data_IF_303433932642
#
_entry.id   IF_303433932642
#
_cell.length_a   1.000
_cell.length_b   1.000
_cell.length_c   1.000
_cell.angle_alpha   90.00
_cell.angle_beta   90.00
_cell.angle_gamma   90.00
#
_symmetry.space_group_name_H-M   'P 1'
#
loop_
_entity.id
_entity.type
_entity.pdbx_description
1 polymer ?
#
# COMPACT_ATOMS: atom_id res chain seq x y z
N UNK A 1 6.60 -33.88 12.28
CA UNK A 1 6.42 -32.66 10.88
C UNK A 1 5.90 -31.68 11.65
N UNK A 2 6.27 -30.67 12.43
CA UNK A 2 5.42 -29.47 12.94
C UNK A 2 4.45 -28.66 11.88
N UNK A 3 2.90 -28.28 11.59
CA UNK A 3 2.47 -27.79 10.93
C UNK A 3 2.03 -26.27 11.07
N UNK A 4 1.58 -25.84 10.36
CA UNK A 4 1.08 -24.23 10.96
C UNK A 4 0.44 -23.78 9.93
N UNK A 5 -0.76 -22.92 9.92
CA UNK A 5 -1.30 -22.12 9.15
C UNK A 5 -0.87 -21.17 8.75
N UNK A 6 -1.48 -21.14 7.06
CA UNK A 6 -0.61 -20.41 6.60
C UNK A 6 -1.92 -19.54 5.66
N UNK A 7 -1.78 -18.79 4.88
CA UNK A 7 -3.03 -17.92 4.26
C UNK A 7 -2.86 -17.06 3.54
N UNK A 8 -2.96 -17.01 1.77
CA UNK A 8 -3.05 -15.75 1.20
C UNK A 8 -4.36 -14.96 1.49
N UNK A 9 -3.98 -13.73 1.96
CA UNK A 9 -5.00 -12.77 1.95
C UNK A 9 -4.85 -11.61 0.85
N UNK A 10 -5.89 -10.99 0.45
CA UNK A 10 -5.95 -10.15 -0.41
C UNK A 10 -6.27 -8.98 -0.03
N UNK A 11 -5.54 -8.19 0.39
CA UNK A 11 -5.96 -6.87 0.76
C UNK A 11 -6.22 -5.54 0.04
N UNK A 12 -7.72 -4.88 0.20
CA UNK A 12 -7.80 -3.71 -0.09
C UNK A 12 -9.22 -4.15 -1.18
N UNK A 13 -9.95 -5.06 -0.88
CA UNK A 13 -10.88 -5.83 -1.65
C UNK A 13 -11.35 -6.66 -1.20
N UNK A 14 -12.82 -6.70 -1.48
CA UNK A 14 -13.91 -7.97 -0.53
C UNK A 14 -14.16 -9.21 -1.74
N UNK A 15 -13.12 -9.11 -2.55
CA UNK A 15 -13.34 -10.05 -3.96
C UNK A 15 -11.88 -10.73 -3.78
N UNK A 16 -11.73 -12.07 -3.75
CA UNK A 16 -10.76 -13.16 -3.51
C UNK A 16 -10.34 -12.92 -5.63
N UNK A 17 -8.80 -13.18 -5.13
CA UNK A 17 -7.98 -12.65 -6.93
C UNK A 17 -8.10 -11.31 -7.26
N UNK A 18 -8.40 -10.27 -6.19
CA UNK A 18 -8.27 -8.85 -6.40
C UNK A 18 -6.99 -7.94 -5.30
N UNK A 19 -7.32 -6.74 -5.16
CA UNK A 19 -6.52 -6.22 -4.42
C UNK A 19 -5.05 -6.63 -4.33
N UNK A 20 -4.12 -6.61 -3.13
CA UNK A 20 -2.81 -6.66 -3.21
C UNK A 20 -2.85 -8.23 -2.37
N UNK A 21 -2.10 -8.99 -2.78
CA UNK A 21 -2.28 -10.59 -1.89
C UNK A 21 -1.08 -10.11 -0.96
N UNK A 22 -1.37 -10.54 0.03
CA UNK A 22 -0.15 -11.09 1.33
C UNK A 22 0.01 -12.32 1.78
N UNK A 23 0.54 -13.02 2.07
CA UNK A 23 0.91 -14.17 2.78
C UNK A 23 0.58 -13.69 4.56
N UNK A 24 -0.04 -15.01 5.45
CA UNK A 24 -0.45 -14.28 6.69
C UNK A 24 -0.05 -15.63 7.63
N UNK A 25 0.47 -15.68 8.57
CA UNK A 25 1.05 -16.25 9.47
C UNK A 25 0.01 -15.94 11.20
N UNK A 26 -1.07 -16.74 11.10
CA UNK A 26 -2.44 -15.73 11.92
C UNK A 26 -1.48 -16.58 13.43
N UNK A 27 -0.38 -17.32 13.66
CA UNK A 27 0.18 -17.92 15.08
C UNK A 27 1.99 -18.57 14.83
N UNK A 28 2.44 -17.30 14.93
CA UNK A 28 4.08 -17.62 14.31
C UNK A 28 4.73 -17.74 15.74
N UNK A 29 4.03 -17.88 16.67
CA UNK A 29 4.98 -18.20 18.18
C UNK A 29 5.73 -19.50 17.74
N UNK A 30 7.11 -19.16 18.28
CA UNK A 30 7.88 -20.15 18.67
C UNK A 30 8.88 -20.76 16.89
N UNK A 31 8.42 -19.96 15.69
CA UNK A 31 8.98 -20.14 14.84
C UNK A 31 10.76 -18.97 15.21
N UNK A 32 11.57 -19.40 14.35
CA UNK A 32 12.59 -18.59 14.09
C UNK A 32 12.91 -17.65 13.24
N UNK A 33 13.59 -16.92 12.81
CA UNK A 33 13.79 -16.58 11.67
C UNK A 33 14.18 -17.24 10.49
N UNK A 34 15.07 -18.05 10.44
CA UNK A 34 15.15 -18.75 9.37
C UNK A 34 13.61 -19.45 8.78
N UNK A 35 13.17 -20.23 9.00
CA UNK A 35 12.13 -20.72 9.66
C UNK A 35 10.65 -19.86 9.00
N UNK A 36 11.04 -18.61 9.49
CA UNK A 36 10.04 -17.41 8.77
C UNK A 36 10.18 -16.84 7.18
N UNK A 37 11.72 -17.09 7.11
CA UNK A 37 12.24 -15.97 5.77
C UNK A 37 11.50 -17.63 4.83
N UNK A 38 12.18 -19.20 5.33
CA UNK A 38 11.34 -20.21 4.63
C UNK A 38 10.61 -20.42 4.33
N UNK A 39 9.55 -20.27 5.23
CA UNK A 39 7.97 -19.94 4.87
C UNK A 39 7.23 -19.29 3.56
N UNK A 40 7.78 -17.50 3.91
CA UNK A 40 7.63 -16.64 3.36
C UNK A 40 8.36 -16.66 2.18
N UNK A 41 8.96 -17.38 1.30
CA UNK A 41 9.51 -17.90 0.40
C UNK A 41 9.26 -18.75 -0.65
N UNK A 42 8.43 -20.08 0.43
CA UNK A 42 7.68 -20.73 -0.23
C UNK A 42 5.83 -20.32 -0.51
N UNK A 43 5.96 -19.68 0.30
CA UNK A 43 4.22 -18.57 -0.09
C UNK A 43 4.39 -18.32 -1.45
N UNK A 44 5.64 -17.37 -1.39
CA UNK A 44 5.62 -16.36 -2.47
C UNK A 44 5.00 -14.95 -3.02
N UNK A 45 4.41 -14.56 -2.10
CA UNK A 45 3.56 -13.46 -1.72
C UNK A 45 4.68 -12.62 -1.78
N UNK A 46 4.27 -11.24 -1.83
CA UNK A 46 5.61 -9.65 -2.23
C UNK A 46 5.93 -9.97 -0.67
N UNK A 47 4.91 -9.69 0.30
CA UNK A 47 5.11 -9.90 2.06
C UNK A 47 4.44 -11.08 2.73
N UNK A 48 5.38 -11.72 3.63
CA UNK A 48 4.33 -12.67 4.27
C UNK A 48 4.42 -11.80 5.97
N UNK A 49 3.19 -11.81 6.18
CA UNK A 49 3.08 -11.12 7.77
C UNK A 49 2.88 -12.49 8.86
N UNK A 50 3.85 -12.08 9.52
CA UNK A 50 4.01 -13.41 10.84
C UNK A 50 3.39 -12.82 12.12
N UNK A 51 2.54 -13.32 12.51
CA UNK A 51 1.69 -12.53 14.27
C UNK A 51 2.17 -12.91 15.09
N UNK A 52 2.72 -12.34 16.27
CA UNK A 52 3.04 -12.72 17.32
C UNK A 52 2.69 -12.29 18.73
N UNK A 53 2.75 -12.80 19.92
CA UNK A 53 2.20 -12.32 20.91
C UNK A 53 3.39 -11.39 21.06
N UNK A 54 3.31 -10.20 21.84
CA UNK A 54 3.83 -8.99 22.56
C UNK A 54 3.53 -8.82 23.63
N UNK A 55 4.65 -8.07 23.90
CA UNK A 55 5.22 -7.67 25.80
C UNK A 55 4.94 -6.31 25.82
N UNK A 56 4.60 -5.63 24.38
CA UNK A 56 4.69 -3.88 24.28
C UNK A 56 3.42 -3.21 23.61
N UNK A 57 3.01 -4.14 23.34
CA UNK A 57 1.19 -3.81 22.39
C UNK A 57 0.59 -5.37 22.51
N UNK A 58 -0.48 -5.03 21.24
CA UNK A 58 -1.50 -6.04 21.66
C UNK A 58 -1.14 -7.44 20.76
N UNK A 59 -0.57 -6.82 19.49
CA UNK A 59 0.29 -7.82 18.75
C UNK A 59 1.26 -7.54 18.19
N UNK A 60 2.43 -8.51 17.88
CA UNK A 60 3.21 -7.84 17.31
C UNK A 60 3.18 -8.93 15.89
N UNK A 61 4.16 -7.78 14.54
CA UNK A 61 3.83 -8.20 12.88
C UNK A 61 5.03 -8.23 12.79
N UNK A 62 5.89 -9.71 12.45
CA UNK A 62 7.05 -9.50 11.55
C UNK A 62 6.74 -9.77 9.65
N UNK A 63 7.42 -9.07 9.39
CA UNK A 63 7.10 -8.80 7.50
C UNK A 63 8.61 -9.63 6.61
N UNK A 64 8.21 -10.53 5.97
CA UNK A 64 9.27 -11.05 5.02
C UNK A 64 8.40 -11.02 3.85
N UNK A 65 9.58 -10.54 2.70
CA UNK A 65 9.71 -10.59 1.13
C UNK A 65 10.45 -12.25 1.02
N UNK A 66 9.95 -12.67 0.41
CA UNK A 66 10.29 -14.35 -0.21
C UNK A 66 12.02 -14.13 0.13
N UNK A 67 12.99 -13.36 0.48
CA UNK A 67 14.11 -12.75 0.31
C UNK A 67 15.07 -12.29 1.35
N UNK A 68 14.11 -11.70 2.36
CA UNK A 68 14.55 -10.54 3.47
C UNK A 68 13.62 -10.29 4.14
N UNK A 69 13.37 -9.91 5.62
CA UNK A 69 13.02 -9.59 6.49
C UNK A 69 12.83 -8.08 6.25
N UNK A 70 11.68 -7.23 6.22
CA UNK A 70 11.43 -6.24 6.21
C UNK A 70 10.93 -5.41 7.28
N UNK A 71 10.82 -3.88 7.45
CA UNK A 71 10.56 -3.69 9.08
C UNK A 71 9.23 -3.14 8.36
N UNK A 72 8.24 -3.19 8.15
CA UNK A 72 6.76 -2.94 7.75
C UNK A 72 6.52 -2.87 6.38
N UNK A 73 5.19 -3.51 6.48
CA UNK A 73 4.03 -3.95 5.31
C UNK A 73 3.03 -3.24 5.27
N UNK A 74 2.20 -2.27 4.78
CA UNK A 74 1.25 -1.84 4.98
C UNK A 74 0.10 -2.72 4.57
N UNK A 75 -0.04 -3.25 3.57
CA UNK A 75 -0.87 -3.74 3.36
C UNK A 75 -0.97 -5.47 3.87
N UNK A 76 0.22 -6.17 4.17
CA UNK A 76 0.14 -7.47 4.96
C UNK A 76 -0.29 -7.22 6.69
N UNK A 77 0.01 -5.84 6.85
CA UNK A 77 -0.93 -5.55 7.68
C UNK A 77 -2.25 -5.32 7.95
N UNK A 78 -2.50 -4.84 6.50
CA UNK A 78 -4.61 -4.64 6.41
C UNK A 78 -4.61 -6.55 6.65
N UNK A 79 -4.48 -7.08 5.97
CA UNK A 79 -4.42 -8.54 5.58
C UNK A 79 -4.75 -9.57 7.04
N UNK A 80 -3.61 -9.24 7.47
CA UNK A 80 -3.56 -10.01 8.95
C UNK A 80 -4.88 -9.09 9.74
N UNK A 81 -4.79 -7.92 9.96
CA UNK A 81 -5.84 -7.17 10.60
C UNK A 81 -7.36 -7.47 10.41
N UNK A 82 -7.48 -7.75 9.52
CA UNK A 82 -8.67 -8.17 9.10
C UNK A 82 -8.92 -9.60 9.17
N UNK A 83 -7.96 -10.34 8.79
CA UNK A 83 -8.03 -12.10 9.13
C UNK A 83 -8.24 -12.35 10.88
N UNK A 84 -7.53 -11.10 11.74
CA UNK A 84 -7.92 -11.59 13.03
C UNK A 84 -8.95 -10.81 13.49
N UNK A 85 -9.90 -10.27 12.76
CA UNK A 85 -10.99 -9.12 13.35
C UNK A 85 -12.00 -10.54 13.19
N UNK A 86 -11.87 -10.80 11.59
CA UNK A 86 -13.00 -11.95 11.50
C UNK A 86 -12.83 -13.17 12.24
N UNK A 87 -11.89 -13.64 13.02
CA UNK A 87 -11.77 -14.61 14.08
C UNK A 87 -11.81 -14.10 15.15
N UNK A 88 -12.73 -12.95 15.84
CA UNK A 88 -13.27 -12.16 16.47
C UNK A 88 -11.90 -12.04 17.50
N UNK A 89 -10.25 -12.28 17.04
CA UNK A 89 -9.51 -11.97 17.90
C UNK A 89 -8.76 -10.41 18.29
N UNK A 90 -9.34 -9.54 17.36
CA UNK A 90 -8.78 -8.19 17.70
C UNK A 90 -10.39 -7.50 17.49
N UNK A 91 -11.14 -6.17 17.77
CA UNK A 91 -12.01 -5.07 17.47
C UNK A 91 -11.62 -4.18 18.02
N UNK A 92 -11.57 -3.20 16.83
CA UNK A 92 -11.95 -1.60 17.76
C UNK A 92 -10.86 -1.36 17.80
N UNK A 93 -10.07 -0.28 18.44
CA UNK A 93 -8.65 0.47 18.29
C UNK A 93 -7.42 -0.40 19.13
N UNK A 94 -6.54 -0.86 18.76
CA UNK A 94 -5.64 -1.60 19.28
C UNK A 94 -3.84 -1.07 18.70
N UNK A 95 -2.74 -1.87 19.56
CA UNK A 95 -1.57 -1.37 18.93
C UNK A 95 -0.90 -2.51 18.57
N UNK A 96 -0.03 -2.35 17.36
CA UNK A 96 0.72 -3.65 17.11
C UNK A 96 2.06 -3.03 16.95
N UNK A 97 2.84 -3.92 17.78
CA UNK A 97 4.50 -3.83 17.61
C UNK A 97 4.81 -4.66 16.26
N UNK A 98 6.16 -3.70 15.80
CA UNK A 98 6.69 -4.06 14.41
C UNK A 98 8.05 -3.75 14.56
N UNK A 99 9.16 -3.35 13.74
CA UNK A 99 10.79 -3.18 13.54
C UNK A 99 10.51 -1.54 13.46
N UNK A 100 9.19 -1.16 13.08
CA UNK A 100 9.79 0.45 13.13
C UNK A 100 9.39 1.46 14.60
N UNK A 101 8.71 0.21 15.27
CA UNK A 101 8.12 0.62 16.73
C UNK A 101 6.64 0.18 16.65
N UNK A 102 5.87 0.28 17.92
CA UNK A 102 4.30 0.42 18.11
C UNK A 102 3.32 1.45 17.07
N UNK A 103 2.87 0.81 16.34
CA UNK A 103 1.44 1.31 15.83
C UNK A 103 0.19 1.56 16.15
N UNK A 104 -0.61 2.67 16.19
CA UNK A 104 -1.76 2.75 15.79
C UNK A 104 -2.73 2.57 15.10
N UNK A 105 -3.76 0.54 15.28
CA UNK A 105 -4.56 0.44 14.32
C UNK A 105 -5.77 -0.01 14.91
N UNK A 106 -6.77 -0.25 13.93
CA UNK A 106 -8.05 -0.19 14.40
C UNK A 106 -8.68 -1.19 13.14
N UNK A 107 -9.99 -2.01 13.60
CA UNK A 107 -10.84 -2.42 13.03
C UNK A 107 -12.22 -2.14 13.01
N UNK A 108 -12.69 -1.26 12.25
CA UNK A 108 -14.11 -0.61 12.08
C UNK A 108 -15.07 -1.86 11.98
N UNK A 109 -16.70 -1.48 12.55
CA UNK A 109 -17.62 -2.46 12.47
C UNK A 109 -18.21 -3.10 11.40
N UNK A 110 -17.94 -2.25 10.44
CA UNK A 110 -17.82 -2.93 9.12
C UNK A 110 -16.41 -3.72 8.35
N UNK A 111 -16.11 -4.21 9.31
CA UNK A 111 -14.68 -4.88 9.00
C UNK A 111 -13.53 -4.44 7.93
N UNK A 112 -13.49 -2.89 8.08
CA UNK A 112 -12.78 -2.26 7.33
C UNK A 112 -11.59 -1.83 8.76
N UNK A 113 -10.28 -2.54 8.30
CA UNK A 113 -8.79 -2.37 9.17
C UNK A 113 -8.34 -0.95 8.67
N UNK A 114 -7.76 -0.15 9.78
CA UNK A 114 -7.27 1.16 9.81
C UNK A 114 -5.68 1.10 10.32
N UNK A 115 -4.69 1.63 9.69
CA UNK A 115 -3.56 1.66 9.73
C UNK A 115 -3.20 3.12 10.02
N UNK A 116 -2.56 3.72 11.46
CA UNK A 116 -2.05 5.37 11.43
C UNK A 116 -0.84 5.39 10.63
N UNK A 117 -0.19 5.92 9.78
CA UNK A 117 0.75 6.10 8.78
C UNK A 117 1.55 7.55 9.71
N UNK A 118 2.63 7.56 9.31
CA UNK A 118 3.91 8.19 9.37
C UNK A 118 3.61 9.68 9.32
N UNK A 119 4.09 10.78 10.33
CA UNK A 119 4.41 12.83 10.10
C UNK A 119 4.21 12.65 8.12
N UNK A 120 3.13 12.79 7.23
CA UNK A 120 3.47 13.29 5.86
C UNK A 120 4.23 14.38 5.44
N UNK A 121 5.02 14.34 4.82
CA UNK A 121 5.72 15.39 4.37
C UNK A 121 5.39 15.27 2.85
N UNK A 122 5.42 16.57 2.15
CA UNK A 122 5.32 16.75 1.12
C UNK A 122 6.41 18.18 0.59
N UNK A 123 6.67 18.00 -0.80
CA UNK A 123 7.66 18.35 -1.79
C UNK A 123 7.52 18.88 -2.87
N UNK A 124 7.48 19.84 -3.79
CA UNK A 124 7.19 19.67 -5.02
C UNK A 124 8.66 19.76 -5.79
N UNK A 125 8.56 19.60 -6.79
CA UNK A 125 9.69 19.29 -7.62
C UNK A 125 9.69 19.95 -8.70
N UNK A 126 10.97 20.60 -9.50
CA UNK A 126 11.12 20.76 -11.09
C UNK A 126 11.17 19.99 -11.63
N UNK A 127 10.21 19.15 -12.25
CA UNK A 127 10.99 18.32 -13.23
C UNK A 127 10.40 18.58 -14.80
N UNK A 128 11.18 17.80 -15.87
CA UNK A 128 10.69 18.44 -17.09
C UNK A 128 9.10 16.82 -17.83
N UNK A 129 7.97 17.74 -17.38
CA UNK A 129 7.00 16.42 -18.02
C UNK A 129 7.02 16.00 -19.20
N UNK A 130 7.78 16.22 -20.24
CA UNK A 130 7.68 15.17 -21.18
C UNK A 130 8.85 14.31 -20.74
N UNK A 131 9.52 14.69 -19.88
CA UNK A 131 10.62 13.54 -19.59
C UNK A 131 10.03 12.83 -18.74
N UNK A 132 8.92 12.69 -17.83
CA UNK A 132 7.95 11.78 -16.82
C UNK A 132 7.04 11.15 -17.40
N UNK A 133 6.15 12.17 -18.53
CA UNK A 133 5.58 11.48 -19.30
C UNK A 133 5.88 10.29 -19.99
N UNK A 134 7.40 10.59 -20.61
CA UNK A 134 7.98 9.40 -21.74
C UNK A 134 8.24 8.15 -20.58
N UNK A 135 8.81 8.67 -19.36
CA UNK A 135 9.17 7.55 -18.66
C UNK A 135 7.79 6.52 -18.26
N UNK A 136 6.94 7.46 -18.08
CA UNK A 136 5.19 6.35 -17.83
C UNK A 136 4.53 6.23 -19.39
N UNK A 137 4.80 6.47 -20.54
CA UNK A 137 4.84 5.57 -21.60
C UNK A 137 3.37 6.55 -22.31
N UNK A 138 2.97 7.99 -21.67
CA UNK A 138 1.88 8.37 -21.62
C UNK A 138 2.44 9.72 -22.56
N UNK A 139 1.52 10.81 -22.64
CA UNK A 139 1.22 11.78 -23.71
C UNK A 139 1.78 12.84 -22.95
N UNK A 140 3.04 13.73 -22.97
CA UNK A 140 3.36 15.03 -22.10
C UNK A 140 1.80 16.17 -21.84
N UNK A 141 1.16 16.14 -22.51
CA UNK A 141 -0.48 17.20 -22.80
C UNK A 141 -1.23 16.08 -21.89
N UNK A 142 -0.68 14.98 -21.30
CA UNK A 142 -1.85 14.21 -20.41
C UNK A 142 -1.54 14.55 -19.24
N UNK A 143 0.06 15.67 -18.64
CA UNK A 143 0.75 15.90 -17.48
C UNK A 143 -0.04 17.45 -17.76
N UNK A 144 0.68 18.20 -18.68
CA UNK A 144 0.16 19.56 -18.50
C UNK A 144 -0.88 20.44 -19.10
N UNK A 145 -1.98 19.38 -19.02
CA UNK A 145 -3.18 19.65 -19.22
C UNK A 145 -4.04 19.73 -18.39
N UNK A 146 -3.10 19.04 -17.09
CA UNK A 146 -4.07 19.23 -15.39
C UNK A 146 -3.95 20.43 -15.00
N UNK A 147 -4.78 21.00 -13.73
CA UNK A 147 -4.73 21.98 -13.21
C UNK A 147 -3.35 22.36 -12.22
N UNK A 148 -2.73 23.73 -13.00
CA UNK A 148 -1.48 24.30 -12.24
C UNK A 148 -1.41 24.39 -10.79
N UNK A 149 -2.62 24.40 -10.18
CA UNK A 149 -2.57 23.82 -8.51
C UNK A 149 -1.70 22.82 -8.18
N UNK A 150 -2.05 21.44 -8.90
CA UNK A 150 -1.38 20.29 -8.61
C UNK A 150 -0.01 20.38 -9.50
N UNK A 151 1.17 20.59 -8.87
CA UNK A 151 2.80 20.21 -9.70
C UNK A 151 3.23 19.07 -8.84
N UNK A 152 3.88 18.50 -9.58
CA UNK A 152 4.88 17.47 -9.81
C UNK A 152 5.61 17.22 -8.20
N UNK A 153 5.43 16.06 -6.95
CA UNK A 153 5.75 16.49 -5.84
C UNK A 153 6.26 14.74 -5.37
N UNK A 154 6.95 15.20 -4.92
CA UNK A 154 7.54 13.44 -3.86
C UNK A 154 6.57 13.95 -2.22
N UNK A 155 5.73 13.15 -1.72
CA UNK A 155 4.88 12.63 -1.33
C UNK A 155 5.31 11.77 -0.32
N UNK A 156 5.54 11.63 0.80
CA UNK A 156 5.26 10.26 2.02
C UNK A 156 4.90 10.03 2.84
N UNK A 157 4.57 9.19 3.59
CA UNK A 157 3.72 9.05 4.81
C UNK A 157 4.66 7.80 5.55
N UNK A 158 5.72 7.61 4.91
CA UNK A 158 6.38 6.31 5.79
C UNK A 158 7.55 6.02 4.18
N UNK A 159 7.15 5.79 2.84
CA UNK A 159 7.94 5.68 1.44
C UNK A 159 7.46 6.64 1.00
N UNK A 160 8.95 7.35 0.20
CA UNK A 160 8.39 8.84 -0.68
C UNK A 160 8.40 8.00 -2.05
N UNK A 161 7.24 8.42 -2.51
CA UNK A 161 6.28 8.73 -4.05
C UNK A 161 6.92 9.99 -4.66
N UNK A 162 6.93 10.06 -5.88
CA UNK A 162 6.57 10.60 -7.05
C UNK A 162 5.17 10.90 -7.57
N UNK A 163 4.73 11.56 -6.61
CA UNK A 163 3.23 11.90 -7.41
C UNK A 163 3.23 12.60 -8.72
N UNK A 164 2.83 11.69 -9.54
CA UNK A 164 2.14 12.82 -10.98
C UNK A 164 1.12 12.34 -11.23
N UNK A 165 -0.34 14.25 -11.35
CA UNK A 165 -1.10 14.04 -11.24
C UNK A 165 -1.28 13.91 -13.19
N UNK A 166 -2.46 12.96 -13.77
CA UNK A 166 -2.62 12.75 -14.76
C UNK A 166 -4.28 12.97 -15.20
N UNK A 167 -4.14 13.51 -16.41
CA UNK A 167 -5.47 14.48 -16.82
C UNK A 167 -6.92 13.28 -17.01
N UNK A 168 -6.96 12.64 -17.28
CA UNK A 168 -7.70 11.28 -17.93
C UNK A 168 -7.64 10.15 -17.14
N UNK A 169 -8.71 8.98 -16.82
CA UNK A 169 -8.73 8.08 -16.26
C UNK A 169 -8.14 6.74 -18.12
N UNK A 170 -8.48 7.43 -18.88
CA UNK A 170 -7.96 6.88 -20.00
C UNK A 170 -6.19 7.39 -20.62
N UNK A 171 -5.89 8.27 -20.32
CA UNK A 171 -4.79 8.49 -20.29
C UNK A 171 -3.49 7.63 -19.37
N UNK A 172 -3.80 7.22 -18.11
CA UNK A 172 -3.94 6.50 -17.11
C UNK A 172 -3.43 5.35 -16.99
N UNK A 173 -4.93 4.90 -18.19
CA UNK A 173 -4.71 3.34 -18.05
C UNK A 173 -3.43 2.93 -19.25
N UNK A 174 -3.71 3.65 -20.31
CA UNK A 174 -2.77 3.85 -21.37
C UNK A 174 -1.37 3.51 -21.11
N UNK A 175 -0.76 3.76 -19.78
CA UNK A 175 0.98 4.16 -19.25
C UNK A 175 1.14 2.13 -19.53
N UNK A 176 2.57 2.61 -20.12
CA UNK A 176 3.51 1.87 -20.32
C UNK A 176 4.88 1.79 -20.08
N UNK A 177 5.19 2.01 -18.89
CA UNK A 177 6.21 2.20 -18.08
C UNK A 177 7.45 1.89 -18.55
N UNK A 178 8.62 2.42 -18.96
CA UNK A 178 9.80 1.71 -18.93
C UNK A 178 10.33 2.02 -17.38
N UNK A 179 10.80 0.70 -17.40
CA UNK A 179 11.28 0.62 -15.77
C UNK A 179 12.61 0.85 -15.39
N UNK A 180 13.19 0.96 -16.38
CA UNK A 180 14.44 1.46 -16.27
C UNK A 180 14.70 3.29 -16.04
N UNK A 181 13.51 3.93 -17.07
CA UNK A 181 13.73 4.78 -17.03
C UNK A 181 12.58 5.69 -15.44
N UNK A 182 11.67 4.95 -15.46
CA UNK A 182 11.07 5.07 -13.93
C UNK A 182 11.72 5.01 -12.56
N UNK A 183 12.58 4.07 -12.59
CA UNK A 183 13.88 4.10 -11.57
C UNK A 183 14.78 4.75 -11.18
N UNK A 184 15.30 5.73 -12.78
CA UNK A 184 16.23 6.94 -12.91
C UNK A 184 15.19 8.54 -12.50
N UNK A 185 14.25 8.39 -12.62
CA UNK A 185 13.39 9.67 -12.71
C UNK A 185 12.89 9.62 -11.06
N UNK A 186 12.66 8.31 -10.12
CA UNK A 186 12.40 7.85 -8.98
C UNK A 186 13.69 8.52 -7.64
N UNK A 187 14.53 7.94 -8.60
CA UNK A 187 15.88 8.09 -7.83
C UNK A 187 16.89 9.61 -7.76
N UNK A 188 16.53 10.39 -8.60
CA UNK A 188 16.43 11.38 -8.79
C UNK A 188 15.93 12.17 -8.01
N UNK A 189 14.94 12.26 -7.40
CA UNK A 189 14.03 12.85 -6.49
C UNK A 189 14.30 12.49 -5.28
N UNK A 190 14.95 11.42 -4.58
CA UNK A 190 14.84 10.62 -3.70
C UNK A 190 13.68 9.45 -3.39
N UNK A 191 12.77 9.64 -4.40
CA UNK A 191 11.74 8.33 -4.17
C UNK A 191 11.54 6.78 -4.33
N UNK A 192 10.96 6.12 -3.43
CA UNK A 192 10.77 4.79 -4.53
C UNK A 192 10.26 4.54 -5.64
N UNK A 193 9.24 5.12 -5.77
CA UNK A 193 8.43 5.10 -7.24
C UNK A 193 7.60 6.20 -7.84
N UNK A 194 7.05 6.17 -8.71
CA UNK A 194 6.08 7.32 -8.93
C UNK A 194 4.90 6.31 -8.83
N UNK A 195 3.82 7.39 -8.17
CA UNK A 195 2.46 7.43 -8.14
C UNK A 195 1.60 8.07 -9.22
N UNK A 196 0.95 7.75 -10.17
CA UNK A 196 0.10 8.52 -10.79
C UNK A 196 -0.68 8.34 -10.81
N UNK A 197 -1.99 9.64 -10.80
CA UNK A 197 -3.00 9.64 -10.50
C UNK A 197 -4.06 10.49 -11.59
N UNK A 198 -5.47 10.49 -11.17
CA UNK A 198 -6.12 11.13 -11.82
C UNK A 198 -7.62 11.61 -10.51
N UNK A 199 -8.66 12.17 -10.98
CA UNK A 199 -9.74 12.18 -10.66
C UNK A 199 -10.94 11.91 -10.89
N UNK A 200 -10.47 11.34 -12.51
CA UNK A 200 -11.45 10.48 -13.33
C UNK A 200 -11.55 9.02 -12.51
N UNK A 201 -12.51 8.76 -12.42
CA UNK A 201 -12.60 7.50 -11.75
C UNK A 201 -14.07 6.52 -12.37
N UNK A 202 -13.51 4.95 -12.17
CA UNK A 202 -14.50 4.10 -12.49
C UNK A 202 -15.82 4.17 -11.85
N UNK A 203 -15.70 4.46 -10.52
CA UNK A 203 -17.03 4.68 -9.41
C UNK A 203 -16.97 5.40 -8.89
N UNK A 204 -18.46 5.71 -8.95
CA UNK A 204 -19.25 7.43 -8.93
C UNK A 204 -18.71 7.88 -7.25
N UNK A 205 -18.23 7.02 -6.42
CA UNK A 205 -17.63 6.82 -4.59
C UNK A 205 -16.45 6.88 -4.49
N UNK A 206 -15.56 7.29 -5.77
CA UNK A 206 -13.99 7.26 -5.27
C UNK A 206 -13.65 8.44 -6.14
N UNK A 207 -12.95 8.86 -5.52
CA UNK A 207 -12.24 10.47 -5.08
C UNK A 207 -11.10 10.21 -6.65
N UNK A 208 -9.97 9.49 -6.74
CA UNK A 208 -8.78 9.03 -7.31
C UNK A 208 -8.84 7.61 -7.71
N UNK A 209 -8.21 7.92 -9.16
CA UNK A 209 -7.39 6.47 -9.68
C UNK A 209 -6.07 6.75 -9.78
N UNK A 210 -5.43 5.30 -9.47
CA UNK A 210 -4.05 5.66 -8.83
C UNK A 210 -3.45 3.98 -9.61
N UNK A 211 -2.42 4.76 -10.08
CA UNK A 211 -0.72 3.43 -10.22
C UNK A 211 0.57 3.68 -9.78
N UNK A 212 0.71 2.58 -9.40
CA UNK A 212 2.49 2.48 -8.69
C UNK A 212 3.19 1.76 -9.21
N UNK A 213 3.87 2.37 -10.00
CA UNK A 213 4.92 2.10 -10.45
C UNK A 213 6.48 1.82 -9.45
N UNK A 214 7.34 0.75 -9.21
CA UNK A 214 7.99 0.73 -8.17
C UNK A 214 8.83 -0.80 -8.76
N UNK A 215 9.46 -0.40 -9.70
CA UNK A 215 10.54 -1.70 -10.46
C UNK A 215 11.80 -1.71 -9.33
N UNK A 216 12.23 -0.69 -8.85
CA UNK A 216 13.40 -0.57 -8.11
C UNK A 216 13.04 -1.56 -6.76
N UNK A 217 11.90 -1.90 -6.31
CA UNK A 217 11.31 -3.15 -5.46
C UNK A 217 10.98 -4.25 -5.89
N UNK A 218 11.60 -4.19 -7.38
CA UNK A 218 11.29 -5.57 -8.24
C UNK A 218 9.76 -6.17 -8.56
N UNK A 219 8.98 -5.53 -8.87
CA UNK A 219 7.45 -4.93 -9.21
C UNK A 219 7.66 -4.44 -9.89
N UNK A 220 7.31 -4.30 -11.51
CA UNK A 220 7.07 -3.24 -12.26
C UNK A 220 6.12 -1.91 -11.88
N UNK A 221 4.63 -3.04 -11.32
CA UNK A 221 3.67 -2.01 -10.77
C UNK A 221 3.03 -3.18 -9.62
N UNK A 222 2.88 -2.28 -8.63
CA UNK A 222 2.26 -2.86 -7.28
C UNK A 222 0.78 -2.87 -7.73
N UNK A 223 0.19 -3.81 -7.26
CA UNK A 223 -1.42 -3.69 -7.59
C UNK A 223 -2.49 -2.55 -6.53
N UNK A 224 -1.91 -2.76 -5.39
CA UNK A 224 -2.67 -1.55 -4.56
C UNK A 224 -1.70 -1.03 -3.78
N UNK A 225 -1.18 0.35 -3.46
CA UNK A 225 -0.22 0.53 -2.53
C UNK A 225 -0.97 1.89 -1.64
N UNK A 226 -1.41 0.95 -0.60
CA UNK A 226 -1.94 2.20 0.89
C UNK A 226 -1.19 3.29 0.96
N UNK A 227 0.03 3.41 1.14
CA UNK A 227 1.57 4.36 1.20
C UNK A 227 1.22 5.32 0.31
N UNK A 228 1.54 5.06 -0.55
CA UNK A 228 1.36 5.82 -1.83
C UNK A 228 -0.06 6.32 -1.93
N UNK A 229 -1.40 6.25 -1.53
CA UNK A 229 -2.58 6.46 -1.21
C UNK A 229 -2.76 7.47 -0.52
N UNK A 230 -1.94 7.31 0.99
CA UNK A 230 -2.14 7.84 2.25
C UNK A 230 -1.19 9.10 2.08
N UNK A 231 -0.31 8.98 1.32
CA UNK A 231 1.08 10.29 0.98
C UNK A 231 -0.12 11.68 -0.35
N UNK A 232 -0.48 10.76 -1.34
CA UNK A 232 -1.25 11.69 -1.96
C UNK A 232 -2.50 12.49 -1.56
N UNK A 233 -3.37 11.51 -0.61
CA UNK A 233 -4.15 12.64 0.45
C UNK A 233 -3.83 13.44 0.79
N UNK A 234 -2.63 13.11 1.19
CA UNK A 234 -1.80 14.17 1.66
C UNK A 234 -1.29 15.49 1.14
N UNK A 235 -0.78 15.22 -0.10
CA UNK A 235 -0.64 15.90 -0.93
C UNK A 235 -1.94 17.09 -1.56
N UNK A 236 -2.62 16.44 -1.60
CA UNK A 236 -4.15 16.60 -2.21
C UNK A 236 -5.08 17.63 -1.18
N UNK A 237 -4.50 17.49 0.19
CA UNK A 237 -4.80 18.49 1.53
C UNK A 237 -3.86 19.64 1.38
N UNK A 238 -2.56 19.29 0.95
CA UNK A 238 -1.16 20.39 1.12
C UNK A 238 -1.48 21.57 -0.27
N UNK A 239 -1.77 20.86 -1.48
CA UNK A 239 -2.13 21.52 -2.29
C UNK A 239 -3.62 22.20 -2.62
N UNK A 240 -4.57 22.17 -1.88
CA UNK A 240 -5.91 22.56 -1.49
C UNK A 240 -6.66 22.10 -2.43
N UNK A 241 -6.59 21.01 -2.88
CA UNK A 241 -7.18 20.73 -4.59
C UNK A 241 -9.06 20.66 -4.46
N UNK A 242 -9.44 20.74 -3.01
CA UNK A 242 -10.83 20.82 -2.67
C UNK A 242 -11.15 21.84 -1.90
N UNK A 243 -10.18 23.12 -2.40
CA UNK A 243 -10.41 24.09 -1.91
C UNK A 243 -11.30 25.51 -2.41
N UNK A 244 -12.54 24.87 -2.86
CA UNK A 244 -13.39 25.87 -3.64
C UNK A 244 -15.09 25.95 -4.00
N UNK A 245 -15.48 25.22 -2.93
CA UNK A 245 -16.66 25.37 -2.60
C UNK A 245 -17.58 24.28 -3.59
N UNK A 246 -16.91 23.79 -4.72
CA UNK A 246 -17.60 23.09 -5.49
C UNK A 246 -17.21 21.57 -5.56
N UNK A 247 -18.31 20.62 -6.01
CA UNK A 247 -18.01 19.40 -6.43
C UNK A 247 -16.59 18.69 -6.20
N UNK A 248 -15.86 17.85 -5.74
CA UNK A 248 -14.49 17.46 -6.12
C UNK A 248 -14.58 17.09 -7.65
N UNK A 249 -13.35 17.30 -8.15
CA UNK A 249 -12.71 17.71 -9.44
C UNK A 249 -13.38 15.74 -10.05
N UNK A 250 -13.85 15.83 -10.87
CA UNK A 250 -14.64 14.58 -11.54
C UNK A 250 -16.07 13.88 -11.08
N UNK A 251 -16.32 14.98 -9.96
CA UNK A 251 -17.83 15.04 -10.24
C UNK A 251 -18.08 13.92 -9.10
N UNK A 252 -17.61 13.60 -8.21
CA UNK A 252 -18.21 12.30 -7.06
C UNK A 252 -19.18 13.23 -6.43
N UNK A 253 -19.79 12.72 -5.57
CA UNK A 253 -21.24 13.02 -4.65
C UNK A 253 -20.58 13.14 -3.23
N UNK A 254 -18.85 13.32 -3.12
CA UNK A 254 -18.42 13.60 -1.23
C UNK A 254 -18.61 14.73 -1.38
N UNK A 255 -19.39 14.23 -0.18
CA UNK A 255 -19.15 15.59 0.96
C UNK A 255 -18.08 16.33 1.57
N UNK A 256 -18.10 17.63 1.22
CA UNK A 256 -16.97 18.75 1.45
C UNK A 256 -17.12 19.80 2.84
N UNK A 257 -16.30 19.43 3.68
CA UNK A 257 -16.85 19.80 4.70
C UNK A 257 -15.65 20.42 4.83
N UNK A 258 -14.78 21.76 5.13
CA UNK A 258 -13.95 22.60 5.04
C UNK A 258 -13.18 22.16 3.68
N UNK A 259 -13.76 22.41 2.73
CA UNK A 259 -12.78 21.88 1.30
C UNK A 259 -12.04 20.89 1.27
N UNK A 260 -11.85 20.11 2.56
CA UNK A 260 -11.39 18.30 2.35
C UNK A 260 -12.28 17.11 2.62
N UNK A 261 -12.36 16.58 1.65
CA UNK A 261 -13.45 15.24 2.13
C UNK A 261 -13.19 14.71 3.37
N UNK A 262 -13.86 13.89 3.78
CA UNK A 262 -13.68 13.58 5.25
C UNK A 262 -12.73 11.83 5.14
N UNK A 263 -13.04 11.42 4.25
CA UNK A 263 -12.87 10.20 3.75
C UNK A 263 -12.96 10.65 2.16
N UNK A 264 -11.25 9.87 1.60
CA UNK A 264 -11.05 9.95 0.47
C UNK A 264 -10.70 8.61 -0.22
N UNK A 265 -11.31 8.44 -1.50
CA UNK A 265 -11.28 6.60 -1.79
C UNK A 265 -10.79 6.50 -3.21
N UNK A 266 -9.26 5.58 -3.01
CA UNK A 266 -9.16 5.37 -3.91
C UNK A 266 -8.73 4.11 -4.68
N UNK A 267 -9.05 4.16 -6.31
CA UNK A 267 -9.22 2.75 -7.11
C UNK A 267 -7.94 2.43 -7.48
N UNK A 268 -7.54 1.24 -7.21
CA UNK A 268 -6.21 1.17 -7.89
C UNK A 268 -6.33 -0.05 -8.70
N UNK A 269 -4.98 -1.01 -9.58
CA UNK A 269 -4.95 -2.04 -10.04
C UNK A 269 -5.95 -2.61 -10.69
N UNK A 270 -6.86 -1.82 -11.08
CA UNK A 270 -8.01 -2.44 -12.80
C UNK A 270 -7.82 -2.33 -13.67
N UNK A 271 -6.01 -2.00 -13.98
CA UNK A 271 -5.47 -2.22 -15.49
C UNK A 271 -4.65 -2.92 -15.38
N UNK A 272 -4.12 -3.51 -14.51
CA UNK A 272 -3.43 -5.36 -13.89
C UNK A 272 -3.94 -6.25 -13.33
N UNK A 273 -6.00 -6.48 -13.61
CA UNK A 273 -6.78 -7.44 -13.00
C UNK A 273 -6.90 -7.37 -11.75
N UNK A 274 -6.04 -7.38 -11.02
CA UNK A 274 -6.24 -7.02 -9.75
C UNK A 274 -7.23 -5.27 -8.76
N UNK A 275 -7.86 -5.05 -8.72
CA UNK A 275 -9.02 -4.15 -8.46
C UNK A 275 -8.68 -4.27 -6.83
N UNK A 276 -8.35 -2.83 -6.54
CA UNK A 276 -8.70 -2.28 -4.75
C UNK A 276 -8.73 -1.44 -4.85
N UNK A 277 -9.83 -1.40 -3.79
CA UNK A 277 -9.92 0.43 -2.77
C UNK A 277 -9.37 0.53 -1.84
N UNK A 278 -8.90 1.84 -1.57
CA UNK A 278 -8.02 2.27 -0.71
C UNK A 278 -8.76 3.68 0.04
N UNK A 279 -9.03 3.54 1.28
CA UNK A 279 -9.63 4.56 1.92
C UNK A 279 -8.85 4.94 2.78
N UNK A 280 -8.77 6.89 2.44
CA UNK A 280 -7.90 7.16 3.41
C UNK A 280 -8.83 8.71 4.35
N UNK A 281 -8.02 8.69 5.68
CA UNK A 281 -8.61 9.99 5.98
C UNK A 281 -7.01 10.93 6.22
N UNK A 282 -7.64 12.13 6.22
CA UNK A 282 -6.52 13.02 5.75
C UNK A 282 -7.27 13.84 7.31
N UNK A 283 -6.12 14.05 8.21
CA UNK A 283 -6.93 14.92 9.83
C UNK A 283 -5.24 15.37 10.38
N UNK A 284 -5.31 15.33 11.23
CA UNK A 284 -4.05 15.81 12.13
C UNK A 284 -3.18 14.51 11.83
N UNK A 285 -3.31 13.68 11.78
CA UNK A 285 -2.86 12.03 11.25
C UNK A 285 -3.18 11.69 10.08
N UNK A 286 -2.19 11.00 9.06
CA UNK A 286 -3.07 10.49 7.88
C UNK A 286 -3.26 8.78 8.27
N UNK A 287 -4.85 8.46 8.02
CA UNK A 287 -4.82 6.88 8.37
C UNK A 287 -5.37 6.18 6.89
N UNK A 288 -4.95 5.39 6.45
CA UNK A 288 -4.96 4.15 5.40
C UNK A 288 -5.59 2.98 5.92
N UNK A 289 -7.06 2.96 5.17
CA UNK A 289 -7.84 1.59 5.89
C UNK A 289 -8.06 0.50 4.25
N UNK A 290 -8.96 -0.16 4.70
CA UNK A 290 -9.55 -0.93 3.78
C UNK A 290 -9.84 -2.73 4.20
N UNK A 291 -10.39 -2.97 3.65
CA UNK A 291 -10.95 -4.59 3.64
C UNK A 291 -10.17 -5.51 3.33
N UNK A 292 -10.05 -7.06 3.01
CA UNK A 292 -9.57 -7.64 2.51
C UNK A 292 -10.48 -8.99 3.07
N UNK A 293 -9.95 -10.29 1.94
CA UNK A 293 -10.84 -11.38 1.50
C UNK A 293 -9.34 -12.02 1.67
N UNK A 294 -9.81 -13.85 2.07
CA UNK A 294 -9.00 -14.51 2.25
C UNK A 294 -8.96 -15.40 0.91
N UNK A 295 -8.21 -15.51 0.63
CA UNK A 295 -7.90 -16.44 -1.18
C UNK A 295 -7.71 -17.48 -1.26
N UNK A 296 -6.51 -18.10 0.18
CA UNK A 296 -6.45 -19.13 0.42
C UNK A 296 -5.87 -19.70 1.73
N UNK A 297 -6.32 -20.64 2.74
CA UNK A 297 -6.06 -20.96 3.79
C UNK A 297 -5.72 -22.16 3.63
N UNK A 298 -5.03 -23.04 4.29
CA UNK A 298 -4.34 -24.12 4.27
C UNK A 298 -2.95 -24.22 5.53
N UNK A 299 -2.63 -25.94 5.74
CA UNK A 299 -1.55 -25.85 6.56
C UNK A 299 -0.11 -25.95 5.85
N UNK A 300 0.90 -24.92 6.27
CA UNK A 300 1.96 -25.16 5.78
C UNK A 300 2.99 -26.53 6.91
N UNK A 301 4.02 -27.18 6.69
CA UNK A 301 5.07 -27.77 7.04
C UNK A 301 5.93 -26.97 7.53
N UNK A 302 6.20 -26.85 9.14
CA UNK A 302 6.89 -26.08 9.55
C UNK A 302 8.77 -26.34 8.90
N UNK A 303 9.63 -25.93 8.52
CA UNK A 303 10.94 -26.45 8.40
C UNK A 303 11.32 -26.96 9.53
N UNK A 304 12.45 -27.85 9.53
CA UNK A 304 13.60 -27.86 10.45
C UNK A 304 14.11 -26.66 10.97
N UNK A 305 14.65 -26.10 12.12
CA UNK A 305 15.46 -25.19 12.35
C UNK A 305 16.78 -25.53 11.58
N UNK A 306 17.33 -24.10 11.21
CA UNK A 306 18.84 -24.41 11.18
C UNK A 306 19.40 -24.51 12.17
N UNK A 307 19.88 -26.27 11.52
CA UNK A 307 20.82 -26.52 12.55
C UNK A 307 22.28 -25.69 12.35
N UNK A 308 23.24 -25.81 13.60
CA UNK A 308 24.38 -24.97 13.85
C UNK A 308 25.58 -26.15 13.08
N UNK A 309 24.77 -26.35 11.79
CA UNK A 309 25.94 -27.30 11.15
C UNK A 309 27.11 -26.30 10.51
N UNK A 310 27.75 -26.29 11.69
CA UNK A 310 29.46 -25.99 10.65
C UNK A 310 29.95 -26.73 10.12
N UNK A 311 30.11 -26.60 9.04
CA UNK A 311 30.40 -27.47 8.13
C UNK A 311 32.02 -27.38 8.18
N UNK A 312 33.03 -28.42 9.32
CA UNK A 312 34.16 -28.21 9.97
C UNK A 312 34.51 -28.72 8.68
N UNK A 313 34.75 -27.87 7.50
CA UNK A 313 36.00 -28.27 6.13
C UNK A 313 37.50 -28.87 7.13
N UNK A 314 37.25 -29.94 7.04
CA UNK A 314 38.77 -30.67 7.58
C UNK A 314 39.34 -30.87 5.65
#
# INVERSE_FOLDING_TARGET
MNEIRGLIVDAFTDEPYAGNPAGVVPDAEGLDDGQMQAIASEIGASETAFVHPSTRADRRLRYFTPTTEVDLCGHATIASLVHLAERGTVTGEFTIETNVGVLDVAVEEDGTAWMTQSEPTVRTVDLDTAEVASALGIRAEAIEAVRDDLPLAVTSTGLPFLVVPVNFLEELGRADPDDGAVDALAARVDAVGVYAFTFDTLESNSTVHGRAFVPGAGVSEDPVTGTASGATGAYLRYVGAFDGGGSAPGGSDVSVADGMPEELRFEQGDFIDRPGRVRVRVGETVRVGGTATTALDGELIVPEPDGDDILEVS
#
